data_IF_147746779990
#
_entry.id   IF_147746779990
#
_cell.length_a   1.000
_cell.length_b   1.000
_cell.length_c   1.000
_cell.angle_alpha   90.00
_cell.angle_beta   90.00
_cell.angle_gamma   90.00
#
_symmetry.space_group_name_H-M   'P 1'
#
loop_
_entity.id
_entity.type
_entity.pdbx_description
1 polymer ?
#
# COMPACT_ATOMS: atom_id res chain seq x y z
N UNK A 1 34.24 -4.70 11.75
CA UNK A 1 33.56 -4.28 13.01
C UNK A 1 31.79 -3.27 13.09
N UNK A 2 31.36 -3.94 11.87
CA UNK A 2 30.02 -3.09 11.39
C UNK A 2 29.18 -4.12 11.91
N UNK A 3 28.76 -5.08 12.23
CA UNK A 3 28.20 -5.96 11.67
C UNK A 3 27.38 -6.37 12.95
N UNK A 4 28.06 -6.65 14.16
CA UNK A 4 27.64 -6.43 15.68
C UNK A 4 26.70 -5.55 16.36
N UNK A 5 26.73 -4.02 15.70
CA UNK A 5 25.79 -3.20 16.11
C UNK A 5 24.48 -2.82 15.62
N UNK A 6 24.30 -3.72 14.57
CA UNK A 6 22.66 -4.04 13.85
C UNK A 6 22.09 -5.23 15.02
N UNK A 7 22.74 -6.19 15.10
CA UNK A 7 21.92 -7.04 15.94
C UNK A 7 21.26 -6.86 17.61
N UNK A 8 22.34 -5.87 17.85
CA UNK A 8 22.07 -5.07 19.75
C UNK A 8 20.97 -4.33 18.83
N UNK A 9 20.50 -3.48 17.88
CA UNK A 9 19.40 -2.41 17.52
C UNK A 9 18.21 -3.61 17.49
N UNK A 10 18.15 -4.28 16.91
CA UNK A 10 16.88 -5.67 16.43
C UNK A 10 16.66 -6.14 17.87
N UNK A 11 17.44 -6.44 19.04
CA UNK A 11 17.04 -6.83 20.06
C UNK A 11 15.96 -6.26 21.37
N UNK A 12 16.28 -4.78 20.92
CA UNK A 12 15.69 -3.64 22.13
C UNK A 12 14.01 -3.30 21.34
N UNK A 13 14.20 -3.63 19.64
CA UNK A 13 12.48 -3.08 19.34
C UNK A 13 11.23 -4.14 19.05
N UNK A 14 11.76 -5.76 19.38
CA UNK A 14 10.75 -6.46 18.83
C UNK A 14 9.87 -6.19 17.55
N UNK A 15 10.13 -5.77 16.77
CA UNK A 15 9.40 -5.79 15.57
C UNK A 15 9.68 -6.64 14.55
N UNK A 16 9.63 -7.54 14.41
CA UNK A 16 9.87 -8.69 13.36
C UNK A 16 9.51 -8.01 12.27
N UNK A 17 10.39 -8.12 11.55
CA UNK A 17 9.64 -7.61 10.00
C UNK A 17 9.48 -9.20 9.27
N UNK A 18 9.16 -9.39 9.25
CA UNK A 18 8.10 -10.38 8.60
C UNK A 18 6.91 -9.88 7.16
N UNK A 19 6.96 -10.43 6.23
CA UNK A 19 6.62 -9.73 5.20
C UNK A 19 5.14 -10.54 4.83
N UNK A 20 4.43 -11.04 6.14
CA UNK A 20 3.03 -11.83 5.78
C UNK A 20 2.05 -12.36 7.05
N UNK A 21 2.55 -10.95 8.30
CA UNK A 21 1.82 -11.06 9.29
C UNK A 21 0.89 -9.99 9.33
N UNK A 22 -0.55 -10.85 9.51
CA UNK A 22 -1.67 -9.78 10.04
C UNK A 22 -1.32 -8.50 10.89
N UNK A 23 -1.71 -7.53 9.56
CA UNK A 23 -1.40 -6.29 10.22
C UNK A 23 -2.32 -6.34 11.59
N UNK A 24 -1.12 -6.45 12.99
CA UNK A 24 -1.89 -5.82 14.39
C UNK A 24 -2.55 -4.44 14.40
N UNK A 25 -2.27 -3.86 13.86
CA UNK A 25 -2.48 -2.09 13.58
C UNK A 25 -3.15 -1.87 12.75
N UNK A 26 -4.04 -0.88 12.44
CA UNK A 26 -4.23 -0.14 11.42
C UNK A 26 -3.78 1.03 11.56
N UNK A 27 -2.59 1.05 10.52
CA UNK A 27 -2.06 2.63 10.44
C UNK A 27 -3.28 3.63 9.36
N UNK A 28 -3.58 4.86 10.21
CA UNK A 28 -4.42 5.48 10.08
C UNK A 28 -3.36 6.42 9.52
N UNK A 29 -2.52 7.00 10.18
CA UNK A 29 -1.11 8.24 10.22
C UNK A 29 -0.28 8.38 8.96
N UNK A 30 -0.17 9.93 8.57
CA UNK A 30 0.78 10.22 7.59
C UNK A 30 -0.17 10.18 6.54
N UNK A 31 -0.06 9.48 5.42
CA UNK A 31 -0.12 9.90 3.93
C UNK A 31 -1.46 8.80 3.85
N UNK A 32 -2.18 7.94 4.57
CA UNK A 32 -3.23 6.92 4.76
C UNK A 32 -4.39 7.70 4.54
N UNK A 33 -4.70 8.97 5.33
CA UNK A 33 -5.65 9.93 5.34
C UNK A 33 -6.36 10.30 4.01
N UNK A 34 -5.71 10.46 2.85
CA UNK A 34 -5.42 10.83 1.90
C UNK A 34 -5.97 9.69 0.64
N UNK A 35 -6.00 8.74 0.95
CA UNK A 35 -5.96 7.28 0.02
C UNK A 35 -6.21 6.31 1.13
N UNK A 36 -6.91 4.99 0.69
CA UNK A 36 -6.98 4.00 1.77
C UNK A 36 -5.38 3.12 1.35
N UNK A 37 -4.96 3.70 0.21
CA UNK A 37 -3.90 2.40 -0.65
C UNK A 37 -3.24 3.44 -1.59
N UNK A 38 -2.30 4.36 -0.75
CA UNK A 38 -1.56 5.31 -1.31
C UNK A 38 -0.15 4.72 -1.93
N UNK A 39 0.20 3.57 -1.90
CA UNK A 39 1.34 3.15 -2.65
C UNK A 39 0.87 2.79 -3.79
N UNK A 40 -0.13 2.04 -4.11
CA UNK A 40 -0.52 1.98 -5.49
C UNK A 40 -0.74 3.17 -6.27
N UNK A 41 -1.50 4.22 -5.54
CA UNK A 41 -0.93 5.75 -6.11
C UNK A 41 0.12 6.06 -6.78
N UNK A 42 0.68 5.70 -5.80
CA UNK A 42 2.27 6.34 -5.96
C UNK A 42 2.68 5.46 -7.55
N UNK A 43 2.73 4.17 -7.56
CA UNK A 43 3.08 3.56 -8.05
C UNK A 43 2.50 3.66 -9.78
N UNK A 44 1.10 4.23 -10.07
CA UNK A 44 0.98 4.68 -10.74
C UNK A 44 0.89 6.21 -11.38
N UNK A 45 1.07 7.08 -10.42
CA UNK A 45 2.04 8.20 -10.77
C UNK A 45 3.36 7.93 -11.56
N UNK A 46 4.12 6.88 -11.02
CA UNK A 46 5.39 7.03 -11.50
C UNK A 46 5.36 6.10 -12.74
N UNK A 47 4.39 5.53 -12.81
CA UNK A 47 4.27 4.36 -14.38
C UNK A 47 3.50 5.61 -15.30
N UNK A 48 2.88 6.73 -15.10
CA UNK A 48 2.63 7.67 -15.75
C UNK A 48 3.47 8.61 -15.86
N UNK A 49 4.16 9.06 -15.03
CA UNK A 49 5.80 9.77 -15.33
C UNK A 49 6.61 9.13 -16.63
N UNK A 50 6.64 7.68 -16.32
CA UNK A 50 7.27 6.74 -17.38
C UNK A 50 6.98 7.06 -18.78
N UNK A 51 5.12 6.73 -18.55
CA UNK A 51 4.66 7.01 -19.93
C UNK A 51 4.84 8.12 -20.85
N UNK A 52 4.63 9.82 -20.10
CA UNK A 52 5.42 10.62 -20.42
C UNK A 52 6.17 11.28 -21.34
N UNK A 53 7.49 10.14 -20.55
CA UNK A 53 8.73 10.14 -20.71
C UNK A 53 9.31 9.16 -22.14
N UNK A 54 8.76 8.31 -21.97
CA UNK A 54 8.62 7.98 -23.19
C UNK A 54 7.93 8.26 -24.48
N UNK A 55 6.82 9.35 -24.36
CA UNK A 55 6.42 10.40 -25.53
C UNK A 55 5.73 9.30 -26.25
N UNK A 56 4.82 7.65 -25.81
CA UNK A 56 4.52 6.81 -26.90
C UNK A 56 2.71 6.41 -26.46
N UNK A 57 2.02 5.99 -27.26
CA UNK A 57 0.91 5.28 -26.72
C UNK A 57 0.82 4.22 -26.13
N UNK A 58 2.11 3.41 -26.29
CA UNK A 58 2.13 2.15 -26.03
C UNK A 58 2.28 1.94 -24.40
N UNK A 59 2.93 2.51 -23.38
CA UNK A 59 2.82 2.17 -21.96
C UNK A 59 1.41 2.49 -21.62
N UNK A 60 1.11 3.26 -21.89
CA UNK A 60 -0.76 3.70 -21.31
C UNK A 60 -1.47 2.50 -21.44
N UNK A 61 -1.14 1.61 -22.47
CA UNK A 61 -1.97 0.58 -21.87
C UNK A 61 -1.69 -0.49 -20.90
N UNK A 62 -0.37 -0.35 -20.17
CA UNK A 62 0.17 -0.39 -19.25
C UNK A 62 -0.66 -0.18 -17.53
N UNK A 63 -0.67 1.60 -18.00
CA UNK A 63 -0.68 2.38 -16.98
C UNK A 63 -2.59 1.72 -16.59
N UNK A 64 -3.59 1.96 -17.66
CA UNK A 64 -4.66 1.47 -17.55
C UNK A 64 -5.30 -0.12 -16.91
N UNK A 65 -4.13 -0.97 -17.76
CA UNK A 65 -4.11 -1.97 -17.25
C UNK A 65 -3.97 -1.96 -15.71
N UNK A 66 -2.64 -1.99 -15.29
CA UNK A 66 -2.31 -1.59 -14.08
C UNK A 66 -3.34 -1.03 -13.34
N UNK A 67 -3.84 -0.39 -13.49
CA UNK A 67 -5.04 0.76 -12.35
C UNK A 67 -6.37 -0.54 -12.43
N UNK A 68 -6.66 -0.69 -13.52
CA UNK A 68 -7.70 -2.09 -13.52
C UNK A 68 -7.37 -3.20 -12.42
N UNK A 69 -6.34 -4.14 -12.84
CA UNK A 69 -5.53 -4.54 -12.47
C UNK A 69 -6.04 -4.48 -10.74
N UNK A 70 -5.30 -3.42 -10.25
CA UNK A 70 -4.94 -2.70 -8.68
C UNK A 70 -6.28 -2.69 -8.35
N UNK A 71 -7.36 -2.13 -8.40
CA UNK A 71 -8.68 -1.72 -8.55
C UNK A 71 -9.29 -3.00 -8.51
N UNK A 72 -9.53 -3.64 -9.23
CA UNK A 72 -10.23 -4.77 -9.32
C UNK A 72 -10.28 -5.94 -8.42
N UNK A 73 -8.73 -6.33 -8.52
CA UNK A 73 -8.43 -7.07 -7.34
C UNK A 73 -7.34 -7.25 -6.57
N UNK A 74 -6.22 -6.40 -6.59
CA UNK A 74 -5.30 -6.24 -5.50
C UNK A 74 -6.03 -5.45 -4.28
N UNK A 75 -6.79 -4.72 -4.66
CA UNK A 75 -7.57 -3.66 -3.63
C UNK A 75 -8.90 -4.30 -2.71
N UNK A 76 -9.52 -5.21 -3.81
CA UNK A 76 -10.64 -5.75 -3.42
C UNK A 76 -10.23 -6.77 -2.21
N UNK A 77 -9.01 -7.59 -3.01
CA UNK A 77 -8.49 -8.65 -1.75
C UNK A 77 -7.89 -8.32 -0.18
N UNK A 78 -7.51 -7.16 -0.27
CA UNK A 78 -6.73 -6.50 0.85
C UNK A 78 -7.68 -5.75 1.71
N UNK A 79 -8.84 -4.85 0.97
CA UNK A 79 -9.91 -4.52 1.96
C UNK A 79 -10.70 -5.48 2.15
N UNK A 80 -10.87 -7.06 1.78
CA UNK A 80 -11.57 -8.03 2.31
C UNK A 80 -10.74 -8.36 3.81
N UNK A 81 -9.34 -8.73 3.45
CA UNK A 81 -8.39 -9.06 4.61
C UNK A 81 -8.95 -7.92 5.53
N UNK A 82 -8.46 -6.70 5.53
CA UNK A 82 -8.84 -5.65 6.37
C UNK A 82 -10.09 -6.09 7.30
N UNK A 83 -10.98 -5.96 6.46
CA UNK A 83 -12.33 -6.21 7.14
C UNK A 83 -12.53 -7.45 8.01
N UNK A 84 -11.64 -8.41 7.46
CA UNK A 84 -11.87 -10.15 8.62
C UNK A 84 -11.10 -9.94 9.53
N UNK A 85 -9.76 -8.84 9.55
CA UNK A 85 -8.77 -8.36 10.25
C UNK A 85 -9.75 -7.91 11.60
N UNK A 86 -9.83 -6.72 11.39
CA UNK A 86 -10.28 -5.20 11.95
C UNK A 86 -11.76 -4.93 12.22
N UNK A 87 -12.66 -5.78 10.93
CA UNK A 87 -14.02 -5.64 11.45
C UNK A 87 -14.66 -4.53 11.26
N UNK A 88 -15.42 -3.73 12.75
CA UNK A 88 -16.11 -2.22 13.02
C UNK A 88 -14.23 -1.29 12.65
N UNK A 89 -13.41 -1.60 13.07
CA UNK A 89 -11.91 -0.07 13.13
C UNK A 89 -12.10 0.39 11.35
N UNK A 90 -11.97 -1.28 11.03
CA UNK A 90 -11.63 -0.97 9.22
C UNK A 90 -12.99 -0.21 8.46
N UNK A 91 -14.19 -0.34 9.08
CA UNK A 91 -15.51 -0.49 8.91
C UNK A 91 -15.54 1.66 8.64
N UNK A 92 -15.20 1.85 10.01
CA UNK A 92 -15.04 3.16 10.23
C UNK A 92 -14.55 3.88 9.36
N UNK A 93 -12.99 3.44 9.47
CA UNK A 93 -12.21 4.12 8.48
C UNK A 93 -12.21 4.06 7.00
N UNK A 94 -12.96 2.78 6.49
CA UNK A 94 -13.55 2.93 5.50
C UNK A 94 -14.45 3.98 4.67
N UNK A 95 -15.79 4.23 5.67
CA UNK A 95 -16.25 5.17 5.66
C UNK A 95 -15.51 6.78 5.42
N UNK A 96 -14.92 6.66 6.15
CA UNK A 96 -13.88 8.54 6.22
C UNK A 96 -12.81 8.65 5.63
N UNK A 97 -12.35 7.46 5.26
CA UNK A 97 -11.21 7.76 3.82
C UNK A 97 -11.58 6.93 2.31
N UNK A 98 -11.46 7.91 1.31
CA UNK A 98 -11.64 7.44 -0.14
C UNK A 98 -10.92 6.45 -0.40
N UNK A 99 -11.32 5.01 -1.14
CA UNK A 99 -10.07 4.23 -1.80
C UNK A 99 -9.05 4.79 -2.78
N UNK A 100 -9.34 6.08 -3.25
CA UNK A 100 -8.80 6.80 -4.11
C UNK A 100 -9.34 7.95 -4.17
N UNK A 101 -8.45 8.94 -3.40
CA UNK A 101 -8.77 10.53 -3.24
C UNK A 101 -10.12 10.97 -3.12
#
# INVERSE_FOLDING_TARGET
>A
MLKLSADRLFKKHTTTVKPFEESSVLVIEGVFPFSRHPMYLGMLLILVGLALLVGSLTPWFVVVGFGILVDGVFIKTEESMLEEAFGEEYRRYRDRVRRWI
#
